data_IF_418383069590
#
_entry.id   IF_418383069590
#
_cell.length_a   1.000
_cell.length_b   1.000
_cell.length_c   1.000
_cell.angle_alpha   90.00
_cell.angle_beta   90.00
_cell.angle_gamma   90.00
#
_symmetry.space_group_name_H-M   'P 1'
#
loop_
_entity.id
_entity.type
_entity.pdbx_description
1 polymer ?
#
# COMPACT_ATOMS: atom_id res chain seq x y z
N UNK A 1 -12.05 -47.31 -39.37
CA UNK A 1 -11.41 -46.15 -38.69
C UNK A 1 -10.28 -46.82 -37.23
N UNK A 2 -11.08 -47.86 -36.92
CA UNK A 2 -10.24 -49.16 -35.88
C UNK A 2 -9.29 -50.14 -35.76
N UNK A 3 -8.38 -49.99 -37.44
CA UNK A 3 -7.34 -50.70 -38.11
C UNK A 3 -6.36 -49.38 -37.49
N UNK A 4 -6.17 -48.15 -38.04
CA UNK A 4 -5.36 -47.10 -37.79
C UNK A 4 -4.89 -46.80 -36.59
N UNK A 5 -5.59 -47.02 -35.39
CA UNK A 5 -5.38 -46.61 -33.92
C UNK A 5 -4.41 -48.02 -33.79
N UNK A 6 -4.34 -49.02 -34.01
CA UNK A 6 -3.46 -50.12 -33.95
C UNK A 6 -2.17 -50.35 -34.60
N UNK A 7 -2.08 -49.51 -35.46
CA UNK A 7 -0.73 -49.36 -35.98
C UNK A 7 0.00 -48.34 -35.18
N UNK A 8 -0.62 -47.35 -34.71
CA UNK A 8 0.11 -46.44 -34.37
C UNK A 8 0.89 -46.77 -32.64
N UNK A 9 -0.23 -47.57 -31.92
CA UNK A 9 0.33 -47.84 -30.72
C UNK A 9 1.55 -49.19 -30.71
N UNK A 10 1.27 -50.08 -32.25
CA UNK A 10 2.32 -50.83 -32.29
C UNK A 10 3.67 -50.06 -32.86
N UNK A 11 3.89 -49.17 -33.22
CA UNK A 11 5.01 -48.50 -33.25
C UNK A 11 5.87 -47.99 -32.33
N UNK A 12 4.85 -47.59 -31.39
CA UNK A 12 5.26 -47.27 -30.10
C UNK A 12 5.83 -48.50 -29.45
N UNK A 13 5.24 -49.40 -29.21
CA UNK A 13 5.65 -50.81 -28.79
C UNK A 13 7.08 -51.83 -29.48
N UNK A 14 7.30 -50.84 -30.74
CA UNK A 14 8.68 -51.68 -31.62
C UNK A 14 9.63 -50.71 -31.31
N UNK A 15 9.64 -49.84 -30.84
CA UNK A 15 10.85 -48.52 -30.74
C UNK A 15 11.20 -48.45 -29.34
N UNK A 16 10.02 -49.10 -28.36
CA UNK A 16 10.25 -49.08 -26.66
C UNK A 16 11.34 -50.13 -26.60
N UNK A 17 10.95 -51.50 -27.17
CA UNK A 17 12.01 -53.02 -27.44
C UNK A 17 13.06 -52.62 -28.30
N UNK A 18 13.46 -51.22 -28.77
CA UNK A 18 14.74 -50.99 -29.53
C UNK A 18 15.54 -49.88 -28.30
N UNK A 19 15.43 -50.10 -27.31
CA UNK A 19 16.08 -49.20 -25.94
C UNK A 19 15.98 -47.78 -26.26
N UNK A 20 15.54 -47.14 -27.53
CA UNK A 20 14.72 -45.41 -27.66
C UNK A 20 13.99 -45.03 -26.98
N UNK A 21 14.76 -43.75 -25.80
CA UNK A 21 13.98 -43.31 -25.29
C UNK A 21 13.17 -42.28 -25.99
N UNK A 22 11.34 -42.42 -25.67
CA UNK A 22 10.61 -41.67 -25.92
C UNK A 22 10.72 -39.91 -25.94
N UNK A 23 11.07 -39.48 -27.48
CA UNK A 23 11.48 -37.56 -26.98
C UNK A 23 10.25 -36.92 -26.72
N UNK A 24 10.14 -36.11 -25.59
CA UNK A 24 9.28 -35.57 -25.25
C UNK A 24 9.46 -34.32 -25.75
N UNK A 25 8.73 -33.08 -26.07
CA UNK A 25 8.73 -31.46 -26.66
C UNK A 25 8.05 -30.50 -25.89
N UNK A 26 8.80 -29.46 -25.43
CA UNK A 26 8.10 -28.84 -25.07
C UNK A 26 7.90 -27.42 -25.49
N UNK A 27 6.40 -26.95 -25.80
CA UNK A 27 5.78 -25.96 -26.95
C UNK A 27 6.65 -24.54 -26.14
N UNK A 28 6.83 -23.23 -26.34
CA UNK A 28 6.82 -22.39 -25.90
C UNK A 28 5.69 -21.64 -25.05
N UNK A 29 4.13 -22.50 -25.29
CA UNK A 29 3.00 -21.94 -24.56
C UNK A 29 3.04 -23.13 -23.61
N UNK A 30 4.03 -23.88 -23.34
CA UNK A 30 4.10 -25.03 -21.99
C UNK A 30 3.70 -26.34 -22.62
N UNK A 31 2.85 -26.30 -23.84
CA UNK A 31 2.48 -27.82 -23.96
C UNK A 31 3.76 -28.53 -23.59
N UNK A 32 3.27 -29.58 -23.26
CA UNK A 32 3.96 -31.14 -22.82
C UNK A 32 4.01 -32.08 -23.96
N UNK A 33 4.28 -32.23 -25.06
CA UNK A 33 4.17 -33.41 -25.43
C UNK A 33 5.06 -34.76 -25.40
N UNK A 34 4.52 -35.90 -25.29
CA UNK A 34 5.62 -37.08 -25.83
C UNK A 34 5.40 -37.83 -27.25
N UNK A 35 5.87 -38.12 -27.76
CA UNK A 35 5.82 -38.60 -29.34
C UNK A 35 4.51 -38.26 -30.21
N UNK A 36 4.38 -36.57 -29.86
CA UNK A 36 2.98 -36.45 -30.62
C UNK A 36 1.73 -36.61 -29.72
N UNK A 37 1.68 -36.85 -28.52
CA UNK A 37 0.70 -36.92 -27.95
C UNK A 37 0.20 -36.15 -26.91
N UNK A 38 -0.30 -35.19 -26.26
CA UNK A 38 -0.57 -34.27 -25.44
C UNK A 38 -0.20 -35.05 -24.03
N UNK A 39 0.24 -34.36 -22.89
CA UNK A 39 0.87 -35.09 -21.91
C UNK A 39 0.51 -34.10 -20.57
N UNK A 40 0.32 -33.13 -20.26
CA UNK A 40 0.52 -31.78 -19.82
C UNK A 40 0.34 -30.25 -20.01
N UNK A 41 0.62 -29.44 -19.35
CA UNK A 41 1.23 -28.56 -19.06
C UNK A 41 2.24 -27.65 -18.23
N UNK A 42 2.79 -27.16 -18.77
CA UNK A 42 3.86 -26.62 -17.90
C UNK A 42 3.95 -25.20 -17.60
N UNK A 43 3.61 -24.67 -15.89
CA UNK A 43 3.26 -23.39 -16.34
C UNK A 43 4.23 -23.04 -14.85
N UNK A 44 5.28 -21.35 -15.65
CA UNK A 44 6.27 -21.30 -14.69
C UNK A 44 7.26 -22.62 -14.46
N UNK A 45 7.52 -23.32 -13.47
CA UNK A 45 8.63 -24.12 -12.85
C UNK A 45 7.45 -25.38 -12.07
N UNK A 46 6.31 -25.81 -12.77
CA UNK A 46 5.26 -26.31 -12.37
C UNK A 46 4.73 -26.98 -13.11
N UNK A 47 5.08 -28.52 -13.32
CA UNK A 47 3.96 -29.46 -14.32
C UNK A 47 2.59 -30.10 -13.92
N UNK A 48 1.38 -29.45 -15.05
CA UNK A 48 0.28 -30.49 -14.21
C UNK A 48 0.15 -31.78 -15.85
N UNK A 49 -0.18 -32.83 -15.05
CA UNK A 49 -0.33 -34.03 -15.96
C UNK A 49 -1.94 -33.96 -16.77
N UNK A 50 -1.91 -33.89 -17.63
CA UNK A 50 -3.33 -34.07 -18.12
C UNK A 50 -4.12 -35.76 -17.71
N UNK A 51 -4.71 -35.95 -17.46
CA UNK A 51 -6.01 -36.71 -16.48
C UNK A 51 -6.17 -37.92 -18.17
N UNK A 52 -6.19 -37.01 -19.01
CA UNK A 52 -6.50 -38.12 -20.65
C UNK A 52 -5.67 -39.08 -20.67
N UNK A 53 -3.87 -38.69 -20.43
CA UNK A 53 -3.48 -39.70 -20.81
C UNK A 53 -3.11 -40.95 -19.82
N UNK A 54 -4.06 -41.56 -19.30
CA UNK A 54 -4.35 -42.44 -18.86
C UNK A 54 -3.90 -44.01 -20.09
N UNK A 55 -3.35 -44.56 -19.87
CA UNK A 55 -3.53 -46.16 -20.52
C UNK A 55 -2.00 -46.66 -20.33
N UNK A 56 -2.32 -48.01 -20.62
CA UNK A 56 -0.82 -48.97 -19.97
C UNK A 56 0.85 -48.33 -20.13
N UNK A 57 0.74 -47.37 -21.48
CA UNK A 57 1.89 -46.59 -21.51
C UNK A 57 2.36 -45.47 -20.61
N UNK A 58 1.14 -45.08 -19.41
CA UNK A 58 1.33 -44.00 -19.08
C UNK A 58 2.74 -43.74 -18.02
N UNK A 59 3.19 -44.84 -17.71
CA UNK A 59 4.52 -45.42 -16.82
C UNK A 59 5.62 -44.59 -17.58
N UNK A 60 5.97 -45.03 -18.70
CA UNK A 60 7.07 -45.00 -19.60
C UNK A 60 6.67 -43.36 -20.29
N UNK A 61 5.48 -42.44 -20.52
CA UNK A 61 5.62 -41.64 -21.17
C UNK A 61 5.38 -40.48 -19.94
N UNK A 62 5.07 -40.39 -18.42
CA UNK A 62 5.37 -39.80 -17.58
C UNK A 62 6.91 -39.88 -17.30
N UNK A 63 8.00 -41.01 -17.45
CA UNK A 63 9.37 -40.69 -17.13
C UNK A 63 9.98 -40.13 -18.43
N UNK A 64 9.40 -40.15 -19.47
CA UNK A 64 9.81 -39.35 -20.30
C UNK A 64 9.38 -37.83 -20.82
N UNK A 65 8.43 -37.49 -19.91
CA UNK A 65 7.93 -36.43 -19.73
C UNK A 65 9.03 -35.72 -18.37
N UNK A 66 9.06 -36.64 -17.50
CA UNK A 66 10.27 -36.13 -16.62
C UNK A 66 11.78 -35.79 -16.45
N UNK A 67 11.67 -37.07 -17.45
CA UNK A 67 13.67 -36.23 -18.16
C UNK A 67 13.77 -35.07 -18.58
N UNK A 68 12.77 -34.81 -19.73
CA UNK A 68 12.49 -32.94 -19.95
C UNK A 68 12.52 -32.16 -19.56
N UNK A 69 11.67 -32.22 -18.55
CA UNK A 69 10.89 -31.29 -17.40
C UNK A 69 12.27 -30.64 -16.86
N UNK A 70 13.36 -31.65 -16.56
CA UNK A 70 14.42 -31.00 -15.98
C UNK A 70 15.16 -30.39 -16.92
N UNK A 71 15.73 -30.97 -17.75
CA UNK A 71 16.20 -29.69 -19.37
C UNK A 71 15.73 -28.21 -19.05
N UNK A 72 14.29 -28.67 -19.75
CA UNK A 72 13.41 -27.50 -19.72
C UNK A 72 13.80 -26.52 -18.68
N UNK A 73 13.50 -26.97 -16.98
CA UNK A 73 13.33 -26.60 -15.89
C UNK A 73 14.85 -25.36 -15.89
N UNK A 74 15.87 -26.23 -16.36
CA UNK A 74 17.19 -25.62 -16.38
C UNK A 74 17.39 -24.08 -17.15
N UNK A 75 16.62 -24.44 -18.35
CA UNK A 75 16.55 -23.63 -19.48
C UNK A 75 15.74 -22.28 -18.92
N UNK A 76 14.69 -22.38 -18.49
CA UNK A 76 13.80 -21.11 -17.71
C UNK A 76 14.44 -20.73 -16.65
N UNK A 77 15.41 -21.56 -15.84
CA UNK A 77 15.72 -20.83 -14.84
C UNK A 77 16.95 -19.58 -15.17
N UNK A 78 17.73 -20.12 -16.76
CA UNK A 78 18.33 -19.18 -16.43
C UNK A 78 17.73 -17.93 -17.90
N UNK A 79 16.54 -18.05 -18.19
CA UNK A 79 15.49 -16.86 -18.76
C UNK A 79 15.16 -16.59 -17.85
N UNK A 80 14.55 -16.72 -16.96
CA UNK A 80 14.20 -15.78 -15.55
C UNK A 80 15.31 -15.65 -14.69
N UNK A 81 16.28 -16.28 -14.57
CA UNK A 81 17.57 -15.76 -14.32
C UNK A 81 17.86 -14.50 -14.73
N UNK A 82 18.09 -14.05 -15.93
CA UNK A 82 18.17 -12.91 -16.57
C UNK A 82 16.93 -11.79 -17.08
N UNK A 83 15.80 -12.01 -16.78
CA UNK A 83 14.86 -11.46 -16.83
C UNK A 83 14.64 -10.03 -16.27
N UNK A 84 14.27 -8.84 -16.81
CA UNK A 84 13.91 -7.81 -16.39
C UNK A 84 12.57 -7.70 -15.80
N UNK A 85 12.83 -6.47 -14.90
CA UNK A 85 11.93 -6.66 -13.41
C UNK A 85 10.63 -6.48 -14.23
N UNK A 86 10.16 -5.82 -15.19
CA UNK A 86 9.30 -6.19 -16.66
C UNK A 86 8.44 -7.07 -15.94
N UNK A 87 9.10 -8.02 -16.46
CA UNK A 87 8.26 -9.56 -16.80
C UNK A 87 7.67 -10.20 -15.26
N UNK A 88 8.38 -9.80 -14.26
CA UNK A 88 7.49 -10.14 -12.91
C UNK A 88 6.76 -9.15 -12.76
N UNK A 89 5.66 -9.71 -11.36
CA UNK A 89 4.34 -9.50 -10.92
C UNK A 89 4.46 -9.82 -9.91
N UNK A 90 4.45 -9.00 -8.68
CA UNK A 90 4.21 -9.27 -7.51
C UNK A 90 2.58 -9.20 -7.13
N UNK A 91 1.58 -10.06 -7.25
CA UNK A 91 -0.30 -10.53 -7.05
C UNK A 91 -0.02 -9.49 -5.82
N UNK A 92 -2.00 -9.00 -5.39
CA UNK A 92 -1.98 -8.08 -4.10
C UNK A 92 -2.38 -9.33 -3.11
N UNK A 93 -2.16 -10.72 -3.50
CA UNK A 93 -2.21 -12.07 -2.63
C UNK A 93 -1.26 -12.38 -2.96
N UNK A 94 -0.06 -11.47 -2.76
CA UNK A 94 1.26 -12.43 -2.40
C UNK A 94 2.06 -13.17 -3.65
N UNK A 95 1.52 -13.89 -4.29
CA UNK A 95 1.81 -14.35 -5.88
C UNK A 95 2.62 -13.69 -6.61
N UNK A 96 3.76 -14.56 -6.77
CA UNK A 96 4.75 -13.90 -7.99
C UNK A 96 4.52 -14.76 -9.09
N UNK A 97 4.70 -13.75 -10.27
CA UNK A 97 4.59 -14.09 -11.42
C UNK A 97 5.52 -13.95 -12.43
N UNK A 98 6.08 -14.63 -13.30
CA UNK A 98 6.59 -14.13 -14.33
C UNK A 98 5.53 -14.65 -16.26
N UNK A 99 5.88 -13.91 -16.36
CA UNK A 99 5.36 -13.20 -17.71
C UNK A 99 3.78 -14.40 -17.75
N UNK A 100 3.09 -13.60 -16.92
CA UNK A 100 1.96 -14.21 -15.99
C UNK A 100 1.60 -15.76 -15.47
N UNK A 101 2.55 -16.38 -15.54
CA UNK A 101 2.74 -17.88 -15.31
C UNK A 101 2.98 -17.94 -13.24
N UNK A 102 2.18 -18.33 -12.10
CA UNK A 102 2.85 -18.28 -10.93
C UNK A 102 4.33 -19.20 -10.66
N UNK A 103 4.94 -18.33 -10.21
CA UNK A 103 6.47 -19.06 -9.38
C UNK A 103 6.72 -19.05 -8.47
N UNK A 104 5.78 -18.35 -7.41
CA UNK A 104 6.10 -18.03 -6.04
C UNK A 104 5.23 -17.55 -5.11
N UNK A 105 4.92 -17.75 -4.16
CA UNK A 105 4.06 -17.21 -3.05
C UNK A 105 5.25 -16.21 -1.78
N UNK A 106 4.80 -15.22 -1.44
CA UNK A 106 5.09 -14.53 0.13
C UNK A 106 4.70 -15.22 1.03
N UNK A 107 5.33 -15.63 2.05
CA UNK A 107 4.99 -15.81 3.66
C UNK A 107 5.55 -14.77 3.96
N UNK A 108 4.70 -14.84 5.49
CA UNK A 108 5.68 -14.49 6.52
C UNK A 108 7.07 -14.45 6.45
N UNK A 109 8.29 -13.58 7.16
CA UNK A 109 9.16 -13.67 7.58
C UNK A 109 9.63 -13.21 9.10
N UNK A 110 10.36 -13.29 9.24
CA UNK A 110 11.00 -12.81 10.56
C UNK A 110 10.74 -11.08 10.51
N UNK A 111 11.17 -10.49 10.40
CA UNK A 111 10.63 -8.43 10.13
C UNK A 111 9.83 -8.36 9.12
N UNK A 112 8.82 -7.03 9.47
CA UNK A 112 7.56 -6.80 8.51
C UNK A 112 8.06 -6.22 7.62
N UNK A 113 8.97 -5.83 7.21
CA UNK A 113 9.66 -5.74 5.52
C UNK A 113 10.77 -6.94 5.61
N UNK A 114 10.69 -7.65 5.39
CA UNK A 114 11.44 -9.20 4.86
C UNK A 114 10.18 -10.52 4.70
N UNK A 115 9.28 -10.52 3.88
CA UNK A 115 8.79 -11.46 4.09
C UNK A 115 9.69 -12.47 3.04
N UNK A 116 9.45 -13.94 3.28
CA UNK A 116 10.29 -14.93 2.83
C UNK A 116 9.27 -15.25 1.56
N UNK A 117 10.33 -15.95 0.41
CA UNK A 117 9.31 -16.09 -0.97
C UNK A 117 9.37 -17.71 -0.70
N UNK A 118 8.24 -18.22 -1.09
CA UNK A 118 8.49 -19.78 -1.40
C UNK A 118 8.19 -19.88 -2.70
N UNK A 119 9.21 -21.03 -3.49
CA UNK A 119 9.03 -21.19 -4.61
C UNK A 119 7.77 -22.16 -5.10
N UNK A 120 7.29 -22.33 -5.95
CA UNK A 120 6.10 -23.24 -6.41
C UNK A 120 6.83 -23.54 -7.71
N UNK A 121 7.10 -24.45 -7.38
CA UNK A 121 9.09 -25.62 -8.80
C UNK A 121 8.09 -27.16 -7.97
N UNK A 122 8.18 -27.63 -9.26
CA UNK A 122 8.47 -29.54 -8.99
C UNK A 122 9.39 -29.99 -8.71
N UNK A 123 10.01 -31.44 -8.34
CA UNK A 123 10.88 -31.13 -7.75
C UNK A 123 12.62 -31.86 -8.45
N UNK A 124 11.67 -31.77 -9.95
CA UNK A 124 12.83 -31.25 -10.70
C UNK A 124 13.93 -30.25 -11.23
N UNK A 125 13.21 -29.51 -10.47
CA UNK A 125 13.91 -27.85 -10.16
C UNK A 125 14.84 -27.74 -9.33
N UNK A 126 16.19 -28.44 -9.31
CA UNK A 126 17.43 -28.93 -8.02
C UNK A 126 18.26 -28.02 -7.94
N UNK A 127 19.07 -27.81 -7.61
CA UNK A 127 20.76 -27.49 -7.62
C UNK A 127 20.75 -26.10 -8.18
N UNK A 128 21.89 -25.51 -8.86
CA UNK A 128 22.21 -24.42 -9.22
C UNK A 128 20.71 -23.65 -10.25
N UNK A 129 20.38 -24.40 -10.47
CA UNK A 129 19.44 -24.08 -10.98
C UNK A 129 17.97 -23.51 -10.12
N UNK A 130 17.54 -23.95 -9.01
CA UNK A 130 16.88 -23.76 -8.35
C UNK A 130 17.20 -22.64 -7.57
N UNK A 131 18.55 -22.18 -7.06
CA UNK A 131 19.37 -21.17 -6.45
C UNK A 131 18.76 -20.09 -7.29
N UNK A 132 19.40 -20.35 -8.56
CA UNK A 132 19.58 -19.06 -9.53
C UNK A 132 17.98 -18.38 -9.55
N UNK A 133 16.90 -19.40 -9.78
CA UNK A 133 15.23 -18.61 -9.52
C UNK A 133 15.11 -18.17 -8.18
N UNK A 134 15.15 -18.57 -6.73
CA UNK A 134 15.42 -18.13 -5.81
C UNK A 134 16.10 -16.54 -5.63
N UNK A 135 16.74 -16.93 -5.79
CA UNK A 135 17.89 -15.28 -5.81
C UNK A 135 17.32 -14.39 -6.99
N UNK A 136 16.85 -14.40 -8.10
CA UNK A 136 16.14 -13.71 -8.99
C UNK A 136 14.87 -13.24 -8.86
N UNK A 137 14.10 -14.13 -7.79
CA UNK A 137 12.71 -13.61 -7.57
C UNK A 137 12.50 -12.92 -5.81
N UNK A 138 13.76 -13.36 -4.86
CA UNK A 138 13.86 -12.56 -4.21
C UNK A 138 14.25 -11.28 -4.09
N UNK A 139 15.82 -11.10 -5.22
CA UNK A 139 16.24 -9.79 -5.86
C UNK A 139 14.69 -9.11 -6.25
N UNK A 140 13.58 -9.37 -7.12
CA UNK A 140 12.83 -8.60 -7.69
C UNK A 140 11.53 -8.61 -6.37
N UNK A 141 11.60 -9.28 -5.12
CA UNK A 141 10.94 -8.79 -4.30
C UNK A 141 11.24 -7.36 -3.03
N UNK A 142 12.62 -7.89 -3.14
CA UNK A 142 13.66 -6.48 -2.36
C UNK A 142 13.41 -5.55 -2.92
N UNK A 143 13.16 -5.42 -4.78
CA UNK A 143 13.48 -4.58 -5.36
C UNK A 143 11.74 -3.56 -5.48
N UNK A 144 10.63 -4.86 -4.96
CA UNK A 144 9.48 -4.19 -4.59
C UNK A 144 9.64 -3.20 -3.58
N UNK A 145 9.91 -4.02 -2.64
CA UNK A 145 9.60 -3.24 -0.80
C UNK A 145 10.66 -2.31 -1.14
N UNK A 146 11.83 -2.33 -1.46
CA UNK A 146 12.83 -0.59 -1.65
C UNK A 146 12.46 0.18 -2.37
N UNK A 147 11.70 -0.10 -3.34
CA UNK A 147 11.00 1.09 -4.11
C UNK A 147 9.78 1.45 -3.20
N UNK A 148 8.74 1.05 -3.24
CA UNK A 148 7.25 1.32 -2.92
C UNK A 148 7.35 1.83 -1.19
N UNK A 149 7.84 0.85 -0.42
CA UNK A 149 8.26 1.37 1.27
C UNK A 149 10.19 2.02 1.58
N UNK A 150 10.13 2.78 0.52
CA UNK A 150 12.05 3.38 0.51
C UNK A 150 11.48 4.00 1.72
N UNK A 151 10.80 4.89 2.13
CA UNK A 151 11.10 5.95 3.19
C UNK A 151 10.52 4.45 4.83
N UNK A 152 10.46 3.77 4.98
CA UNK A 152 10.20 2.64 5.91
C UNK A 152 11.96 2.10 6.06
N UNK A 153 12.36 1.95 5.16
CA UNK A 153 13.58 1.05 4.58
C UNK A 153 14.61 2.54 5.04
N UNK A 154 14.20 3.79 4.82
CA UNK A 154 15.41 4.63 5.08
C UNK A 154 15.22 4.41 6.70
N UNK A 155 13.85 4.74 7.42
CA UNK A 155 13.62 5.11 8.18
C UNK A 155 14.60 4.17 9.36
N UNK A 156 14.24 2.87 9.11
CA UNK A 156 14.83 1.44 9.72
C UNK A 156 16.71 1.72 9.82
N UNK A 157 17.44 1.88 8.71
CA UNK A 157 18.38 2.31 8.74
C UNK A 157 19.46 3.45 9.00
N UNK A 158 18.39 4.37 9.63
CA UNK A 158 18.54 6.31 9.81
C UNK A 158 19.19 6.07 11.27
N UNK A 159 20.79 5.19 11.14
CA UNK A 159 21.96 5.30 12.51
C UNK A 159 22.16 6.63 12.82
N UNK A 160 22.12 7.93 11.78
CA UNK A 160 22.13 9.13 12.26
C UNK A 160 21.23 9.88 13.03
N UNK A 161 20.07 9.25 13.25
CA UNK A 161 19.08 9.50 13.74
C UNK A 161 19.25 9.05 15.61
N UNK A 162 19.27 9.85 16.58
CA UNK A 162 19.45 9.11 17.90
C UNK A 162 18.55 9.82 18.74
N UNK A 163 18.29 9.18 20.03
CA UNK A 163 17.42 9.40 21.27
C UNK A 163 16.02 9.45 21.05
N UNK A 164 15.42 10.18 21.25
CA UNK A 164 13.58 10.17 20.79
C UNK A 164 13.76 9.99 19.36
N UNK A 165 14.14 10.72 18.53
CA UNK A 165 14.00 10.83 16.84
C UNK A 165 14.57 9.52 16.72
N UNK A 166 14.94 8.28 17.19
CA UNK A 166 15.33 6.79 16.89
C UNK A 166 14.14 6.04 17.25
N UNK A 167 13.78 6.44 18.47
CA UNK A 167 12.41 5.97 19.04
C UNK A 167 11.04 6.32 18.30
N UNK A 168 10.76 7.22 17.41
CA UNK A 168 10.11 7.65 16.64
C UNK A 168 9.93 6.82 15.38
N UNK A 169 11.49 7.18 15.05
CA UNK A 169 11.60 6.50 13.46
C UNK A 169 11.08 4.77 13.87
N UNK A 170 11.50 4.49 14.94
CA UNK A 170 11.37 2.79 14.98
C UNK A 170 9.71 2.61 15.21
N UNK A 171 9.41 3.74 16.21
CA UNK A 171 7.48 3.38 16.38
C UNK A 171 6.98 3.62 14.28
N UNK A 172 7.40 4.64 14.01
CA UNK A 172 6.91 4.60 12.16
C UNK A 172 7.18 3.57 11.54
N UNK A 173 8.16 2.81 11.67
CA UNK A 173 8.37 1.68 11.06
C UNK A 173 7.65 0.30 11.13
N UNK A 174 7.10 0.03 12.50
CA UNK A 174 6.31 -0.51 13.05
C UNK A 174 5.23 -0.61 12.68
N UNK A 175 4.84 0.78 12.74
CA UNK A 175 3.36 1.40 12.25
C UNK A 175 3.23 1.80 10.81
N UNK A 176 4.00 1.22 9.86
CA UNK A 176 4.04 1.39 8.19
C UNK A 176 3.93 2.70 8.15
N UNK A 177 4.62 3.65 9.01
CA UNK A 177 4.34 4.66 8.53
C UNK A 177 3.44 6.12 9.32
N UNK A 178 2.37 5.12 9.63
CA UNK A 178 1.42 5.99 10.69
C UNK A 178 1.02 6.11 12.03
N UNK A 179 1.20 6.93 12.78
CA UNK A 179 0.96 6.95 13.83
C UNK A 179 0.12 8.21 14.16
N UNK A 180 -1.00 7.84 15.51
CA UNK A 180 -1.88 8.88 15.98
C UNK A 180 -0.83 9.92 16.75
N UNK A 181 -0.65 10.99 16.86
CA UNK A 181 0.02 11.97 16.98
C UNK A 181 -0.47 12.13 18.63
N UNK A 182 -1.51 11.58 18.98
CA UNK A 182 -1.78 11.88 21.14
C UNK A 182 -1.00 10.22 21.31
N UNK A 183 -0.90 9.23 20.72
CA UNK A 183 -0.23 8.17 21.23
C UNK A 183 1.38 8.00 21.50
N UNK A 184 2.11 9.95 20.89
CA UNK A 184 3.35 9.73 21.23
C UNK A 184 3.31 11.19 21.56
N UNK A 185 2.54 11.80 22.23
CA UNK A 185 2.52 13.22 22.53
C UNK A 185 3.45 13.41 23.82
N UNK A 186 4.62 12.87 24.44
CA UNK A 186 5.60 13.32 25.32
C UNK A 186 6.90 12.95 24.61
N UNK A 187 6.99 12.34 23.55
CA UNK A 187 8.10 12.37 22.57
C UNK A 187 8.24 13.70 21.70
N UNK A 188 6.62 13.71 21.52
CA UNK A 188 6.69 14.92 20.33
C UNK A 188 7.12 16.76 21.06
N UNK A 189 7.04 16.23 22.40
CA UNK A 189 7.29 17.11 23.27
C UNK A 189 8.73 17.58 23.83
N UNK A 190 9.05 16.73 23.94
CA UNK A 190 10.57 16.12 24.22
C UNK A 190 11.74 16.27 22.48
N UNK A 191 11.25 15.79 21.52
CA UNK A 191 11.59 16.03 20.03
C UNK A 191 11.92 17.39 19.86
N UNK A 192 13.49 17.95 19.95
CA UNK A 192 14.09 19.05 19.09
C UNK A 192 13.85 19.32 18.22
N UNK A 193 14.41 20.22 17.51
CA UNK A 193 14.37 20.76 16.25
C UNK A 193 15.12 20.24 15.55
N UNK A 194 16.39 19.60 15.45
CA UNK A 194 17.54 18.82 14.38
C UNK A 194 16.89 17.57 14.54
N UNK A 195 16.26 17.22 15.30
CA UNK A 195 15.45 15.53 15.24
C UNK A 195 14.15 15.38 14.43
N UNK A 196 13.54 16.76 14.65
CA UNK A 196 12.50 17.16 13.46
C UNK A 196 13.07 17.11 12.18
N UNK A 197 14.10 18.03 12.03
CA UNK A 197 14.77 18.43 10.84
C UNK A 197 14.86 17.13 10.21
N UNK A 198 15.98 16.17 10.47
CA UNK A 198 16.09 14.86 10.35
C UNK A 198 14.89 13.65 10.11
N UNK A 199 13.97 13.62 10.94
CA UNK A 199 12.91 12.74 10.32
C UNK A 199 12.08 13.34 9.05
N UNK A 200 12.20 14.85 8.79
CA UNK A 200 11.50 15.22 7.68
C UNK A 200 12.11 15.09 6.24
N UNK A 201 13.85 14.62 6.53
CA UNK A 201 14.54 14.39 5.62
C UNK A 201 14.30 13.34 5.21
N UNK A 202 13.75 12.39 6.03
CA UNK A 202 13.25 10.86 5.48
C UNK A 202 11.72 11.12 4.92
N UNK A 203 11.39 11.91 4.99
CA UNK A 203 9.92 12.04 4.45
C UNK A 203 8.65 11.58 5.77
N UNK A 204 9.08 12.26 6.49
CA UNK A 204 7.88 12.22 7.66
C UNK A 204 7.29 13.50 8.15
N UNK A 205 6.29 13.40 7.81
CA UNK A 205 5.40 14.57 8.03
C UNK A 205 4.63 14.66 9.43
N UNK A 206 4.46 15.92 10.54
CA UNK A 206 4.38 16.46 11.64
C UNK A 206 3.39 17.07 11.22
N UNK A 207 1.55 16.29 11.42
CA UNK A 207 0.49 17.01 11.27
C UNK A 207 -0.07 17.39 12.68
N UNK A 208 -0.69 18.09 12.58
CA UNK A 208 -1.91 18.34 13.94
C UNK A 208 -2.51 17.04 14.73
N UNK A 209 -2.63 15.85 13.81
CA UNK A 209 -3.65 14.27 13.96
C UNK A 209 -2.22 13.43 14.24
N UNK A 210 -1.76 13.39 12.73
CA UNK A 210 -0.82 12.22 12.75
C UNK A 210 0.81 12.35 12.33
N UNK A 211 1.68 11.50 13.12
CA UNK A 211 2.99 11.42 12.73
C UNK A 211 3.00 10.22 11.56
N UNK A 212 3.33 10.48 10.14
CA UNK A 212 3.06 10.19 8.79
C UNK A 212 4.20 10.21 7.95
N UNK A 213 4.24 9.12 7.21
CA UNK A 213 4.68 9.41 5.86
C UNK A 213 3.57 9.78 4.73
N UNK A 214 3.38 10.75 3.81
CA UNK A 214 2.67 10.95 2.76
C UNK A 214 2.94 9.40 1.54
N UNK A 215 4.32 9.04 1.55
CA UNK A 215 4.62 8.19 0.27
C UNK A 215 3.66 7.08 0.69
N UNK A 216 3.56 6.81 1.53
CA UNK A 216 3.19 5.21 1.81
C UNK A 216 1.70 5.11 1.94
N UNK A 217 0.57 6.62 2.36
CA UNK A 217 -0.26 5.97 1.78
C UNK A 217 -1.19 6.27 0.36
N UNK A 218 -0.30 5.70 -0.42
CA UNK A 218 -0.77 5.93 -1.64
C UNK A 218 -1.06 4.47 -1.98
N UNK A 219 -1.95 4.34 -3.48
CA UNK A 219 -2.70 2.52 -3.24
C UNK A 219 -0.92 1.71 -3.30
N UNK A 220 -0.33 2.24 -4.20
CA UNK A 220 0.73 0.40 -4.40
C UNK A 220 1.61 0.55 -2.96
N UNK A 221 2.15 1.49 -2.04
CA UNK A 221 2.91 1.48 -1.35
C UNK A 221 1.74 0.74 0.09
N UNK A 222 0.80 1.31 0.10
CA UNK A 222 -0.57 0.69 1.21
C UNK A 222 -0.92 -0.32 0.63
N UNK A 223 -0.94 -1.10 -0.55
CA UNK A 223 -1.26 -2.47 -1.18
C UNK A 223 -0.52 -3.32 -0.38
N UNK A 224 0.89 -2.93 -0.28
CA UNK A 224 2.34 -3.45 -0.34
C UNK A 224 2.35 -3.90 1.20
N UNK A 225 2.09 -2.60 1.95
CA UNK A 225 2.10 -2.96 3.52
C UNK A 225 0.87 -3.87 3.50
N UNK A 226 -0.26 -3.52 3.98
CA UNK A 226 -1.48 -4.50 3.57
C UNK A 226 -0.99 -6.07 3.46
N UNK A 227 -0.56 -5.91 2.09
CA UNK A 227 0.05 -7.71 2.06
C UNK A 227 0.47 -8.06 3.14
N UNK A 228 2.08 -7.38 3.43
CA UNK A 228 3.14 -7.57 4.53
C UNK A 228 2.33 -8.09 5.86
N UNK A 229 1.30 -6.96 6.15
CA UNK A 229 1.13 -7.36 7.52
C UNK A 229 0.17 -7.86 7.51
N UNK A 230 -0.81 -8.12 6.32
CA UNK A 230 -1.49 -9.74 6.13
C UNK A 230 -0.40 -10.95 6.12
N UNK A 231 0.55 -11.19 5.90
CA UNK A 231 1.13 -12.01 5.90
C UNK A 231 1.49 -12.64 7.84
N UNK A 232 2.02 -11.53 7.91
CA UNK A 232 2.52 -11.69 9.44
C UNK A 232 1.02 -11.82 10.85
N UNK A 233 0.04 -11.52 10.50
CA UNK A 233 -1.11 -11.78 11.00
C UNK A 233 -2.34 -12.38 10.69
N UNK A 234 -1.96 -13.03 9.90
CA UNK A 234 -3.37 -14.51 9.30
C UNK A 234 -4.46 -13.51 8.91
N UNK A 235 -3.98 -11.92 7.73
CA UNK A 235 -5.61 -11.23 7.33
C UNK A 235 -5.77 -11.24 6.17
N UNK A 236 -4.66 -12.29 5.17
CA UNK A 236 -5.45 -12.37 4.09
C UNK A 236 -6.93 -12.67 4.06
N UNK A 237 -7.68 -13.82 4.88
CA UNK A 237 -8.90 -14.13 4.80
C UNK A 237 -9.74 -13.18 6.00
N UNK A 238 -9.30 -11.89 5.94
CA UNK A 238 -10.37 -11.93 6.95
C UNK A 238 -10.97 -10.47 5.96
N UNK A 239 -12.07 -10.24 6.28
CA UNK A 239 -12.94 -8.74 5.67
C UNK A 239 -12.38 -7.51 5.33
N UNK A 240 -12.41 -7.55 4.10
CA UNK A 240 -11.85 -6.02 3.71
C UNK A 240 -10.73 -5.77 3.29
N UNK A 241 -9.84 -7.32 3.33
CA UNK A 241 -8.67 -7.62 2.76
C UNK A 241 -8.67 -6.96 1.07
N UNK A 242 -7.79 -6.19 0.73
CA UNK A 242 -8.09 -5.54 -0.51
C UNK A 242 -8.80 -4.73 -1.10
N UNK A 243 -10.28 -4.85 -0.48
CA UNK A 243 -11.44 -4.29 -0.39
C UNK A 243 -10.84 -2.33 -0.22
N UNK A 244 -10.54 -2.33 0.66
CA UNK A 244 -9.89 -0.70 1.49
C UNK A 244 -8.96 0.01 0.39
N UNK A 245 -7.61 -0.67 -0.03
CA UNK A 245 -7.08 -0.42 -1.38
C UNK A 245 -7.35 -0.36 -1.98
N UNK A 246 -8.20 -0.92 -2.36
CA UNK A 246 -9.12 -0.83 -3.78
C UNK A 246 -9.85 0.34 -3.63
N UNK A 247 -10.68 0.54 -2.65
CA UNK A 247 -11.46 2.21 -2.36
C UNK A 247 -10.17 3.05 -2.42
N UNK A 248 -9.08 2.81 -1.73
CA UNK A 248 -8.17 3.85 -2.08
C UNK A 248 -7.61 4.79 -3.22
N UNK A 249 -7.50 3.17 -4.50
CA UNK A 249 -7.18 3.53 -5.59
C UNK A 249 -8.01 4.35 -6.51
N UNK A 250 -9.55 4.14 -6.12
CA UNK A 250 -10.06 4.81 -6.63
C UNK A 250 -10.33 5.95 -6.19
N UNK A 251 -9.26 7.22 -5.50
CA UNK A 251 -9.07 8.18 -5.39
C UNK A 251 -10.15 8.52 -4.20
N UNK A 252 -10.93 8.13 -3.48
CA UNK A 252 -11.33 8.38 -2.27
C UNK A 252 -10.65 8.92 -1.64
N UNK A 253 -11.39 10.21 -0.65
CA UNK A 253 -10.57 11.29 0.11
C UNK A 253 -11.43 10.50 1.86
N UNK A 254 -12.60 9.99 1.74
CA UNK A 254 -13.41 9.44 2.92
C UNK A 254 -14.04 8.42 1.87
N UNK A 255 -14.66 7.19 2.97
CA UNK A 255 -15.46 5.91 3.00
C UNK A 255 -16.63 5.90 3.94
N UNK A 256 -17.72 5.25 3.41
CA UNK A 256 -18.44 4.62 4.97
C UNK A 256 -17.66 3.74 5.19
N UNK A 257 -17.30 3.24 6.76
CA UNK A 257 -16.88 2.02 7.44
C UNK A 257 -18.07 1.00 7.12
N UNK A 258 -17.56 -0.17 6.38
CA UNK A 258 -18.09 -1.30 6.64
C UNK A 258 -17.66 -1.86 8.14
N UNK A 259 -18.98 -2.24 9.21
CA UNK A 259 -18.69 -3.12 10.12
C UNK A 259 -18.16 -4.14 10.08
N UNK A 260 -17.94 -4.82 9.14
CA UNK A 260 -17.83 -6.35 8.86
C UNK A 260 -16.14 -6.23 8.98
N UNK A 261 -15.46 -5.19 8.42
CA UNK A 261 -14.14 -5.04 7.86
C UNK A 261 -13.13 -4.91 9.34
N UNK A 262 -11.94 -5.76 9.21
CA UNK A 262 -11.02 -5.39 10.49
C UNK A 262 -10.47 -3.92 9.76
N UNK A 263 -10.83 -3.34 11.19
CA UNK A 263 -10.49 -1.83 11.25
C UNK A 263 -8.91 -1.64 10.81
N UNK A 264 -8.14 -2.26 11.15
CA UNK A 264 -6.84 -2.47 10.33
C UNK A 264 -6.54 -2.08 9.20
N UNK A 265 -7.27 -2.13 8.16
CA UNK A 265 -7.17 -2.50 6.74
C UNK A 265 -7.60 -0.72 7.07
N UNK A 266 -8.10 0.09 7.00
CA UNK A 266 -8.31 1.68 7.16
C UNK A 266 -7.33 2.41 7.73
N UNK A 267 -6.71 1.29 8.70
CA UNK A 267 -5.13 1.99 8.90
C UNK A 267 -4.12 1.52 7.95
N UNK A 268 -4.26 0.86 7.33
CA UNK A 268 -2.75 0.11 6.85
C UNK A 268 -2.84 1.12 5.41
N UNK A 269 -4.32 1.49 5.18
CA UNK A 269 -4.30 2.17 3.76
C UNK A 269 -4.45 4.02 4.47
N UNK A 270 -4.38 4.17 5.07
CA UNK A 270 -3.99 5.72 5.68
C UNK A 270 -5.22 6.54 5.87
N UNK A 271 -6.04 5.58 6.11
CA UNK A 271 -7.32 6.23 6.46
C UNK A 271 -7.50 6.09 8.20
N UNK A 272 -8.24 7.10 8.62
CA UNK A 272 -8.62 7.27 10.53
C UNK A 272 -9.90 6.79 10.43
N UNK A 273 -10.37 5.84 11.29
CA UNK A 273 -11.79 5.76 11.64
C UNK A 273 -12.16 6.81 12.32
N UNK A 274 -13.43 7.59 12.49
CA UNK A 274 -13.93 8.65 12.79
C UNK A 274 -16.02 8.63 12.44
N UNK A 275 -16.11 8.17 13.53
CA UNK A 275 -17.96 7.79 13.42
C UNK A 275 -18.05 6.69 12.60
N UNK A 276 -18.80 6.89 11.57
CA UNK A 276 -19.30 5.81 10.61
C UNK A 276 -18.15 6.44 9.02
N UNK A 277 -17.57 7.14 9.39
CA UNK A 277 -16.37 7.40 8.02
C UNK A 277 -15.10 7.14 8.22
N UNK A 278 -14.44 6.97 7.74
CA UNK A 278 -12.96 6.48 7.26
C UNK A 278 -12.59 7.82 6.65
N UNK A 279 -11.65 8.09 6.83
CA UNK A 279 -11.02 9.99 6.31
C UNK A 279 -9.78 9.36 6.01
N UNK A 280 -9.27 9.91 4.80
CA UNK A 280 -8.01 9.75 4.27
C UNK A 280 -7.01 10.74 5.46
N UNK A 281 -5.53 10.31 6.15
CA UNK A 281 -4.98 11.30 6.78
C UNK A 281 -4.10 12.51 6.06
N UNK A 282 -4.19 12.61 5.40
CA UNK A 282 -3.59 13.45 4.49
C UNK A 282 -4.86 15.22 4.32
N UNK A 283 -6.25 14.12 4.25
CA UNK A 283 -7.32 15.20 4.39
C UNK A 283 -7.90 15.88 5.51
N UNK A 284 -7.20 15.07 6.69
CA UNK A 284 -7.78 15.09 7.93
C UNK A 284 -6.72 16.24 8.58
N UNK A 285 -5.49 16.14 8.00
CA UNK A 285 -4.42 17.29 8.10
C UNK A 285 -4.22 18.79 7.60
N UNK A 286 -4.88 18.51 6.15
CA UNK A 286 -5.29 19.71 5.21
C UNK A 286 -6.30 20.54 5.97
N UNK A 287 -7.27 19.66 6.62
CA UNK A 287 -8.61 20.53 7.26
C UNK A 287 -8.22 20.54 8.62
N UNK A 288 -7.09 20.20 9.10
CA UNK A 288 -6.20 20.96 10.49
C UNK A 288 -5.92 22.66 9.82
N UNK A 289 -5.11 22.34 8.64
CA UNK A 289 -4.78 23.49 8.17
C UNK A 289 -5.80 24.82 8.16
N UNK A 290 -6.90 24.63 7.55
CA UNK A 290 -7.82 25.27 7.56
C UNK A 290 -8.40 25.61 9.24
N UNK A 291 -8.39 24.96 10.01
CA UNK A 291 -9.51 25.05 11.17
C UNK A 291 -8.35 25.81 11.99
N UNK A 292 -6.85 25.74 11.58
CA UNK A 292 -5.49 26.68 12.38
C UNK A 292 -6.39 28.16 12.62
N UNK A 293 -5.89 28.73 11.45
CA UNK A 293 -6.14 30.08 11.13
C UNK A 293 -7.26 30.21 12.13
N UNK A 294 -8.55 29.98 12.13
CA UNK A 294 -9.93 30.31 12.81
C UNK A 294 -9.76 30.31 14.43
N UNK A 295 -9.10 29.15 14.93
CA UNK A 295 -8.70 29.00 16.01
C UNK A 295 -7.72 29.65 16.71
N UNK A 296 -6.56 30.32 16.15
CA UNK A 296 -5.84 30.95 16.46
C UNK A 296 -5.37 32.39 16.36
N UNK A 297 -6.87 32.79 15.68
CA UNK A 297 -7.16 34.59 15.66
C UNK A 297 -7.69 34.77 17.03
N UNK A 298 -7.84 36.03 17.30
CA UNK A 298 -8.67 36.47 18.48
C UNK A 298 -9.25 38.36 18.05
N UNK A 299 -10.59 38.37 18.31
CA UNK A 299 -10.97 39.69 18.09
C UNK A 299 -10.12 40.59 18.31
N UNK A 300 -9.91 42.02 17.45
CA UNK A 300 -8.93 43.20 17.48
C UNK A 300 -7.81 42.44 16.40
N UNK A 301 -7.43 41.35 16.27
CA UNK A 301 -6.05 41.05 15.40
C UNK A 301 -6.53 40.98 13.96
N UNK A 302 -6.31 41.92 13.50
CA UNK A 302 -6.65 42.00 11.85
C UNK A 302 -7.64 41.51 11.20
N UNK A 303 -7.68 41.12 9.93
CA UNK A 303 -9.01 41.16 9.29
C UNK A 303 -9.21 39.26 10.00
N UNK A 304 -10.49 38.95 10.33
CA UNK A 304 -10.92 37.62 10.52
C UNK A 304 -11.34 36.96 9.86
N UNK A 305 -10.37 35.34 9.91
CA UNK A 305 -10.00 34.73 8.86
C UNK A 305 -11.58 33.97 9.06
N UNK A 306 -11.93 33.13 7.34
CA UNK A 306 -13.61 32.71 7.44
C UNK A 306 -13.22 31.32 8.50
N UNK A 307 -14.47 31.29 9.01
CA UNK A 307 -14.65 30.33 10.13
C UNK A 307 -14.82 30.77 11.29
N UNK A 308 -13.82 32.05 11.43
CA UNK A 308 -13.05 32.39 12.96
C UNK A 308 -13.99 32.98 13.20
N UNK A 309 -14.45 32.47 14.88
CA UNK A 309 -15.94 33.35 15.86
C UNK A 309 -15.45 34.13 16.82
N UNK A 310 -14.62 33.49 17.98
CA UNK A 310 -14.08 33.83 19.64
C UNK A 310 -12.52 34.02 19.33
N UNK A 311 -12.24 32.71 18.65
CA UNK A 311 -10.51 32.58 19.76
C UNK A 311 -10.61 31.49 19.62
N UNK A 312 -11.67 30.85 20.17
CA UNK A 312 -11.98 29.25 20.67
C UNK A 312 -12.52 28.51 20.40
N UNK A 313 -13.58 29.21 19.34
CA UNK A 313 -14.64 28.29 18.75
C UNK A 313 -14.26 28.71 16.90
N UNK A 314 -14.70 27.87 16.82
CA UNK A 314 -14.83 28.00 15.11
C UNK A 314 -15.77 27.32 14.29
N UNK A 315 -16.32 28.24 12.98
CA UNK A 315 -18.15 27.65 12.47
C UNK A 315 -17.04 26.50 10.93
N UNK A 316 -17.99 25.98 10.84
CA UNK A 316 -17.31 24.90 9.79
C UNK A 316 -17.73 26.11 8.31
N UNK A 317 -16.96 25.53 7.63
CA UNK A 317 -16.87 26.57 6.24
C UNK A 317 -16.96 25.43 4.87
N UNK A 318 -17.57 26.17 3.36
CA UNK A 318 -17.59 25.36 2.46
C UNK A 318 -16.48 25.34 2.44
N UNK A 319 -15.17 25.43 2.38
CA UNK A 319 -14.26 24.70 2.05
C UNK A 319 -13.56 23.69 2.83
N UNK A 320 -14.21 23.94 4.57
CA UNK A 320 -14.05 22.60 5.28
C UNK A 320 -14.60 21.43 4.70
N UNK A 321 -15.89 21.32 4.43
CA UNK A 321 -16.70 20.59 3.82
C UNK A 321 -16.51 20.04 2.53
N UNK A 322 -15.85 20.81 1.83
CA UNK A 322 -15.55 20.26 0.05
C UNK A 322 -14.56 19.64 0.44
N UNK A 323 -13.63 19.47 1.09
CA UNK A 323 -12.16 18.33 1.10
C UNK A 323 -12.76 17.27 1.93
N UNK A 324 -13.88 16.99 2.40
CA UNK A 324 -13.80 15.96 3.17
C UNK A 324 -14.75 15.32 2.14
N UNK A 325 -15.47 15.70 1.61
CA UNK A 325 -16.47 14.90 0.45
C UNK A 325 -17.60 14.61 1.37
N UNK A 326 -18.10 15.28 2.65
CA UNK A 326 -19.15 14.56 3.45
C UNK A 326 -20.12 15.61 3.78
N UNK A 327 -21.03 15.34 4.54
CA UNK A 327 -22.61 15.33 5.05
C UNK A 327 -22.21 16.85 5.92
N UNK A 328 -23.17 17.32 6.54
CA UNK A 328 -23.14 18.16 7.54
C UNK A 328 -23.01 17.25 9.25
N UNK A 329 -24.02 16.11 8.72
CA UNK A 329 -23.59 14.82 10.06
C UNK A 329 -22.08 14.21 10.09
N UNK A 330 -22.01 13.90 8.90
CA UNK A 330 -20.62 13.42 8.78
C UNK A 330 -19.79 14.53 9.57
N UNK A 331 -19.40 15.69 9.09
CA UNK A 331 -18.76 16.44 9.82
C UNK A 331 -18.66 16.61 10.79
N UNK A 332 -19.88 17.00 12.07
CA UNK A 332 -20.03 16.86 13.06
C UNK A 332 -19.24 15.73 13.64
N UNK A 333 -19.46 14.25 13.21
CA UNK A 333 -18.88 13.38 13.91
C UNK A 333 -17.83 13.18 13.56
N UNK A 334 -17.11 14.01 12.52
CA UNK A 334 -15.32 13.84 11.92
C UNK A 334 -14.87 14.69 13.09
N UNK A 335 -15.36 16.09 13.54
CA UNK A 335 -14.94 16.88 14.72
C UNK A 335 -14.94 16.63 15.82
N UNK A 336 -15.98 15.60 16.37
CA UNK A 336 -16.09 14.89 17.12
C UNK A 336 -14.82 13.84 17.68
N UNK A 337 -14.40 13.21 16.39
CA UNK A 337 -13.96 11.97 16.68
C UNK A 337 -11.75 12.47 16.27
N UNK A 338 -12.21 14.18 16.48
CA UNK A 338 -11.07 14.66 16.02
C UNK A 338 -10.84 15.43 17.14
N UNK A 339 -11.98 15.17 18.43
CA UNK A 339 -11.56 15.82 19.99
C UNK A 339 -12.33 17.27 19.98
N UNK A 340 -13.13 17.77 18.60
CA UNK A 340 -13.81 18.68 18.59
C UNK A 340 -15.09 18.72 19.47
N UNK A 341 -15.61 19.81 19.70
CA UNK A 341 -17.48 19.42 20.78
C UNK A 341 -17.88 20.69 19.60
N UNK A 342 -19.25 20.36 19.24
CA UNK A 342 -20.45 21.14 19.06
C UNK A 342 -20.91 21.82 20.00
N UNK A 343 -21.48 23.54 19.70
CA UNK A 343 -21.90 23.91 20.84
C UNK A 343 -22.85 24.71 19.77
N UNK A 344 -24.52 24.36 19.85
CA UNK A 344 -25.09 25.20 19.06
C UNK A 344 -25.42 26.26 19.35
N UNK A 345 -25.64 27.27 18.26
CA UNK A 345 -26.09 28.81 18.95
C UNK A 345 -27.25 28.88 17.97
N UNK A 346 -28.10 30.42 17.80
CA UNK A 346 -29.14 30.51 17.13
C UNK A 346 -28.50 31.64 16.47
N UNK A 347 -28.58 30.99 14.77
CA UNK A 347 -27.92 32.18 13.74
C UNK A 347 -27.94 33.28 13.74
N UNK A 348 -29.00 33.77 14.50
CA UNK A 348 -29.38 35.58 14.62
C UNK A 348 -27.94 36.07 15.53
N UNK A 349 -27.66 35.54 16.73
CA UNK A 349 -26.95 35.84 17.40
C UNK A 349 -25.23 35.67 16.66
N UNK A 350 -25.04 34.50 16.14
CA UNK A 350 -24.10 34.50 15.14
C UNK A 350 -23.96 35.19 14.53
N UNK A 351 -24.76 35.69 13.59
CA UNK A 351 -24.73 36.55 12.33
C UNK A 351 -23.98 37.98 12.80
N UNK A 352 -25.14 38.39 14.04
CA UNK A 352 -24.98 39.62 14.65
C UNK A 352 -23.71 39.88 15.34
N UNK A 353 -23.11 39.11 15.79
CA UNK A 353 -22.04 38.98 16.21
C UNK A 353 -20.59 39.15 15.43
N UNK A 354 -20.91 38.35 14.24
CA UNK A 354 -19.87 37.98 13.03
C UNK A 354 -19.65 39.53 12.75
N UNK A 355 -21.14 40.62 12.22
CA UNK A 355 -21.29 41.72 11.46
C UNK A 355 -20.72 42.54 12.83
N UNK A 356 -20.91 42.94 13.73
CA UNK A 356 -20.28 43.64 14.80
C UNK A 356 -18.25 43.46 14.97
N UNK A 357 -18.10 42.25 15.05
CA UNK A 357 -16.42 42.16 14.91
C UNK A 357 -15.77 42.55 13.25
N UNK A 358 -16.54 42.20 12.27
CA UNK A 358 -16.43 42.41 11.01
C UNK A 358 -16.26 43.95 11.04
N UNK A 359 -17.08 44.76 10.91
CA UNK A 359 -17.02 46.34 11.34
C UNK A 359 -16.09 47.02 11.78
N UNK A 360 -15.78 46.56 13.45
CA UNK A 360 -14.74 46.90 14.21
C UNK A 360 -13.15 46.70 13.76
N UNK A 361 -13.19 45.31 13.11
CA UNK A 361 -11.80 44.98 12.06
C UNK A 361 -11.46 46.51 11.06
N UNK A 362 -13.00 46.75 10.57
CA UNK A 362 -12.60 47.88 9.07
C UNK A 362 -12.65 49.13 9.75
N UNK A 363 -12.87 49.27 10.72
CA UNK A 363 -13.01 50.70 11.35
C UNK A 363 -11.60 50.95 12.04
N UNK A 364 -11.00 50.09 12.85
CA UNK A 364 -9.44 49.51 12.69
C UNK A 364 -8.59 49.76 11.73
N UNK A 365 -8.98 49.33 11.07
CA UNK A 365 -7.89 49.34 9.71
C UNK A 365 -8.11 50.89 8.63
N UNK A 366 -8.90 51.38 9.08
CA UNK A 366 -9.84 52.77 8.17
C UNK A 366 -8.76 53.86 9.39
N UNK A 367 -8.72 53.98 10.39
CA UNK A 367 -8.32 54.45 11.51
C UNK A 367 -6.63 54.22 11.58
N UNK A 368 -6.38 52.82 11.10
CA UNK A 368 -4.47 52.88 10.75
C UNK A 368 -3.79 53.59 9.54
N UNK A 369 -5.24 53.13 8.62
CA UNK A 369 -4.26 53.95 7.28
C UNK A 369 -4.47 55.23 7.23
N UNK A 370 -5.37 56.08 7.90
CA UNK A 370 -5.26 57.49 8.47
C UNK A 370 -3.85 57.96 8.98
N UNK A 371 -3.64 57.56 10.14
CA UNK A 371 -2.44 57.49 11.13
C UNK A 371 -0.93 56.93 10.22
N UNK A 372 -1.38 56.56 9.52
CA UNK A 372 0.39 56.09 8.61
C UNK A 372 0.21 57.41 7.61
N UNK A 373 -1.01 57.38 6.66
CA UNK A 373 -0.92 58.67 5.67
C UNK A 373 -0.45 60.06 6.91
N UNK A 374 -1.08 60.19 7.58
CA UNK A 374 -0.59 61.62 8.56
C UNK A 374 0.73 61.34 9.01
N UNK A 375 1.48 60.48 9.70
CA UNK A 375 2.94 60.04 9.77
C UNK A 375 3.39 60.49 8.30
N UNK A 376 3.22 60.14 7.03
CA UNK A 376 4.20 60.24 5.85
C UNK A 376 4.13 61.90 5.42
N UNK A 377 2.77 62.30 6.21
CA UNK A 377 2.45 63.92 5.57
C UNK A 377 3.56 64.72 6.29
N UNK A 378 3.90 63.95 7.65
CA UNK A 378 4.80 65.31 8.51
C UNK A 378 6.28 64.80 8.32
N UNK A 379 6.64 63.40 7.78
CA UNK A 379 7.97 63.40 6.98
C UNK A 379 8.06 64.19 6.13
N UNK A 380 7.32 64.18 4.91
CA UNK A 380 7.90 64.96 4.12
C UNK A 380 8.16 66.59 4.72
#
# INVERSE_FOLDING_TARGET
>A
TKRFVDRRTSVLMRRLRENTMPEAEISPTGTVLVEGHHVGELQGFRFTADQSAGGEDAKAVRTAAQKALAAEFEARAERFGASANGDIALGSDGTLRWIGAPIGTLVAGDEPLKPRLVLLADEQLTGPARDKVAARAERFVNFQIESLLKPLVDLKNAEQITGIGRGIAFQLVENFGLINRRDIAEEMKSLDQEGRAALRRLGVRFGAYHVFVPALIKPAPAGLVTLLWALQNDGKDKPGFGDVVHALASGRTSVVIDPTFDKTFYKLAGYRNLGRRAVRVDILERLADLIRPATNWKPGLGQRPDGAYDGQSFMVTPPMMSILGATADDMEEILKGLGYRAEPKPAVEVKARLEAQDNAAREAAAAKQAAEAQAEQAKA
#
